data_IF_531094960853
#
_entry.id   IF_531094960853
#
_cell.length_a   1.000
_cell.length_b   1.000
_cell.length_c   1.000
_cell.angle_alpha   90.00
_cell.angle_beta   90.00
_cell.angle_gamma   90.00
#
_symmetry.space_group_name_H-M   'P 1'
#
loop_
_entity.id
_entity.type
_entity.pdbx_description
1 polymer ?
#
# COMPACT_ATOMS: atom_id res chain seq x y z
N UNK A 1 -6.64 -13.22 -13.16
CA UNK A 1 -6.02 -14.84 -13.31
C UNK A 1 -4.74 -14.77 -12.72
N UNK A 2 -4.52 -16.05 -12.02
CA UNK A 2 -3.19 -15.87 -11.14
C UNK A 2 -2.50 -17.42 -12.06
N UNK A 3 -1.14 -16.47 -12.31
CA UNK A 3 -0.38 -17.66 -13.10
C UNK A 3 0.93 -17.83 -11.95
N UNK A 4 1.04 -19.31 -12.00
CA UNK A 4 2.62 -19.86 -10.64
C UNK A 4 3.63 -20.05 -12.08
N UNK A 5 4.81 -19.42 -11.85
CA UNK A 5 5.46 -19.38 -13.10
C UNK A 5 6.62 -20.31 -12.52
N UNK A 6 7.67 -21.05 -12.63
CA UNK A 6 8.80 -21.61 -12.55
C UNK A 6 10.16 -21.11 -12.57
N UNK A 7 9.70 -20.25 -13.36
CA UNK A 7 11.18 -19.22 -13.79
C UNK A 7 10.93 -17.76 -13.39
N UNK A 8 11.80 -16.99 -13.49
CA UNK A 8 12.09 -15.63 -13.12
C UNK A 8 10.94 -15.22 -14.25
N UNK A 9 10.03 -14.61 -13.88
CA UNK A 9 8.95 -13.68 -14.38
C UNK A 9 8.86 -11.81 -14.82
N UNK A 10 10.18 -11.47 -14.41
CA UNK A 10 10.63 -10.05 -14.08
C UNK A 10 12.08 -10.34 -14.76
N UNK A 11 12.29 -9.92 -15.76
CA UNK A 11 13.26 -9.48 -16.30
C UNK A 11 14.76 -9.39 -15.90
N UNK A 12 15.71 -9.92 -15.65
CA UNK A 12 17.32 -8.94 -14.91
C UNK A 12 17.28 -7.70 -15.09
N UNK A 13 17.33 -7.01 -16.73
CA UNK A 13 17.37 -5.81 -16.56
C UNK A 13 16.16 -4.43 -16.64
N UNK A 14 14.90 -5.85 -16.38
CA UNK A 14 13.77 -4.88 -16.17
C UNK A 14 14.23 -4.01 -15.11
N UNK A 15 13.46 -2.64 -14.20
CA UNK A 15 13.24 -2.15 -13.81
C UNK A 15 12.35 -2.73 -12.31
N UNK A 16 12.32 -2.83 -11.39
CA UNK A 16 11.33 -3.20 -10.30
C UNK A 16 11.61 -2.66 -8.72
N UNK A 17 10.79 -3.04 -8.43
CA UNK A 17 10.76 -2.35 -6.96
C UNK A 17 10.79 -3.72 -6.11
N UNK A 18 12.48 -3.79 -5.29
CA UNK A 18 12.96 -4.02 -4.25
C UNK A 18 12.29 -4.93 -3.55
N UNK A 19 12.07 -6.16 -2.59
CA UNK A 19 11.09 -6.66 -1.60
C UNK A 19 12.31 -6.71 -0.63
N UNK A 20 11.65 -5.92 0.98
CA UNK A 20 12.41 -6.45 1.66
C UNK A 20 12.16 -7.82 2.84
N UNK A 21 13.31 -8.39 3.05
CA UNK A 21 12.68 -9.09 4.04
C UNK A 21 12.58 -9.13 5.61
N UNK A 22 11.42 -9.00 5.70
CA UNK A 22 10.76 -9.01 7.02
C UNK A 22 10.81 -10.63 7.73
N UNK A 23 11.47 -11.79 7.18
CA UNK A 23 11.65 -13.10 8.39
C UNK A 23 12.05 -12.78 9.63
N UNK A 24 12.53 -11.86 9.76
CA UNK A 24 13.53 -11.80 11.28
C UNK A 24 12.81 -11.47 12.17
N UNK A 25 11.73 -10.77 11.70
CA UNK A 25 10.35 -9.85 12.55
C UNK A 25 8.85 -10.77 12.57
N UNK A 26 8.64 -11.00 10.93
CA UNK A 26 7.21 -11.59 10.56
C UNK A 26 7.23 -12.23 9.76
N UNK A 27 7.88 -13.57 9.76
CA UNK A 27 8.12 -15.10 8.73
C UNK A 27 7.25 -14.93 7.89
N UNK A 28 5.56 -14.84 8.33
CA UNK A 28 4.46 -15.40 7.49
C UNK A 28 4.37 -13.92 6.72
N UNK A 29 4.68 -12.80 6.72
CA UNK A 29 4.45 -11.70 5.94
C UNK A 29 5.81 -11.77 4.81
N UNK A 30 5.20 -11.85 3.51
CA UNK A 30 5.98 -12.00 2.39
C UNK A 30 5.25 -10.90 1.59
N UNK A 31 6.38 -10.21 0.47
CA UNK A 31 6.10 -8.97 -0.43
C UNK A 31 5.82 -7.63 0.51
N UNK A 32 6.56 -7.09 1.24
CA UNK A 32 7.31 -6.07 1.58
C UNK A 32 8.09 -4.94 0.48
N UNK A 33 7.85 -3.52 0.63
CA UNK A 33 8.62 -2.88 0.01
C UNK A 33 9.02 -1.89 0.92
N UNK A 34 9.89 -0.85 1.06
CA UNK A 34 10.08 -0.16 1.57
C UNK A 34 9.26 1.30 1.17
N UNK A 35 8.34 1.45 1.87
CA UNK A 35 7.72 3.47 1.41
C UNK A 35 9.10 4.29 1.39
N UNK A 36 9.00 5.12 0.37
CA UNK A 36 9.78 5.99 -0.19
C UNK A 36 9.12 7.39 0.28
N UNK A 37 8.03 7.56 0.25
CA UNK A 37 6.80 8.83 0.35
C UNK A 37 5.34 8.17 0.92
N UNK A 38 4.93 8.70 1.49
CA UNK A 38 3.73 8.70 1.73
C UNK A 38 2.59 10.02 1.63
N UNK A 39 1.36 9.87 0.89
CA UNK A 39 0.62 10.87 0.33
C UNK A 39 -0.90 10.46 1.05
N UNK A 40 -1.25 11.54 1.73
CA UNK A 40 -2.60 10.99 2.43
C UNK A 40 -3.52 12.52 2.31
N UNK A 41 -4.81 12.47 1.59
CA UNK A 41 -5.62 13.58 1.47
C UNK A 41 -4.79 14.86 0.58
N UNK A 42 -4.06 14.71 -0.13
CA UNK A 42 -3.26 15.34 -1.06
C UNK A 42 -1.90 15.74 0.47
N UNK A 43 -1.90 15.34 1.11
CA UNK A 43 -0.81 15.90 2.15
C UNK A 43 0.28 14.92 1.72
N UNK A 44 1.56 15.32 2.56
CA UNK A 44 3.26 14.64 2.34
C UNK A 44 2.88 14.41 3.75
N UNK A 45 2.91 13.22 3.93
CA UNK A 45 2.98 12.75 5.45
C UNK A 45 4.68 12.51 5.93
N UNK A 46 5.26 13.45 6.78
CA UNK A 46 6.46 13.19 7.75
C UNK A 46 6.08 11.92 8.88
N UNK A 47 6.71 10.65 8.67
CA UNK A 47 7.11 9.66 9.64
C UNK A 47 8.33 9.72 10.01
N UNK A 48 8.22 10.17 11.36
CA UNK A 48 8.98 9.56 12.54
C UNK A 48 10.22 8.35 12.87
N UNK A 49 9.60 7.58 11.89
CA UNK A 49 10.66 6.01 11.45
C UNK A 49 10.11 5.82 10.04
N UNK A 50 10.74 4.74 9.20
CA UNK A 50 10.78 3.70 8.33
C UNK A 50 9.31 3.62 8.33
N UNK A 51 9.12 3.31 6.67
CA UNK A 51 7.42 2.49 7.03
C UNK A 51 8.01 1.34 5.81
N UNK A 52 6.76 0.28 6.00
CA UNK A 52 6.94 -0.69 4.94
C UNK A 52 5.28 -0.87 4.16
N UNK A 53 5.23 -0.92 3.08
CA UNK A 53 4.11 -1.19 2.05
C UNK A 53 4.35 -2.99 1.92
N UNK A 54 2.90 -3.79 2.62
CA UNK A 54 2.97 -5.23 2.44
C UNK A 54 1.96 -5.20 1.51
N UNK A 55 2.34 -6.15 0.61
CA UNK A 55 1.08 -6.33 -0.26
C UNK A 55 0.34 -7.35 -0.27
N UNK A 56 -0.82 -6.74 -0.10
CA UNK A 56 -1.84 -7.85 0.66
C UNK A 56 -3.31 -8.17 0.10
N UNK A 57 -3.36 -8.89 -1.00
CA UNK A 57 -4.15 -9.00 -1.67
C UNK A 57 -5.85 -10.07 -1.42
N UNK A 58 -5.37 -10.48 0.56
CA UNK A 58 -6.47 -11.03 1.14
C UNK A 58 -7.17 -9.73 1.64
N UNK A 59 -6.92 -8.26 1.22
CA UNK A 59 -7.45 -7.22 2.21
C UNK A 59 -7.97 -6.57 1.03
N UNK A 60 -9.08 -5.62 1.28
CA UNK A 60 -9.68 -4.97 0.57
C UNK A 60 -9.01 -3.69 0.50
N UNK A 61 -8.40 -2.52 1.29
CA UNK A 61 -8.60 -1.53 1.72
C UNK A 61 -6.76 -1.14 2.25
N UNK A 62 -6.62 -0.15 3.20
CA UNK A 62 -5.67 0.09 3.73
C UNK A 62 -5.34 -0.26 5.33
N UNK A 63 -5.17 -1.18 5.71
CA UNK A 63 -4.77 -1.81 7.18
C UNK A 63 -3.06 -1.19 7.54
N UNK A 64 -3.41 0.16 8.76
CA UNK A 64 -1.80 0.58 9.02
C UNK A 64 -2.05 0.42 10.56
N UNK A 65 -0.42 0.34 11.02
CA UNK A 65 -0.03 -0.26 12.32
C UNK A 65 -0.44 1.23 13.20
N UNK A 66 -1.62 1.00 14.19
CA UNK A 66 -2.48 1.34 15.05
C UNK A 66 -1.88 2.68 15.46
N UNK A 67 -0.50 2.69 15.91
CA UNK A 67 0.56 3.76 16.59
C UNK A 67 0.79 4.77 15.14
N UNK A 68 0.60 4.59 14.08
CA UNK A 68 1.08 5.20 12.94
C UNK A 68 -0.63 6.27 13.03
N UNK A 69 -1.74 5.14 12.63
CA UNK A 69 -3.40 5.80 12.78
C UNK A 69 -3.13 6.89 13.49
N UNK A 70 -3.11 6.35 15.08
CA UNK A 70 -3.36 6.95 16.17
C UNK A 70 -2.61 8.30 16.60
N UNK A 71 -1.47 8.59 15.89
CA UNK A 71 -0.35 9.38 16.04
C UNK A 71 -0.75 10.66 16.21
N UNK A 72 -1.66 10.98 15.24
CA UNK A 72 -2.09 12.59 15.15
C UNK A 72 -1.79 12.86 13.69
N UNK A 73 -1.05 12.03 12.86
CA UNK A 73 -0.20 12.47 12.16
C UNK A 73 -0.56 12.32 10.43
N UNK A 74 -1.81 11.33 10.43
CA UNK A 74 -2.68 11.27 9.46
C UNK A 74 -3.56 12.33 9.26
N UNK A 75 -4.16 12.55 8.07
CA UNK A 75 -5.19 14.01 7.79
C UNK A 75 -6.36 12.58 7.92
N UNK A 76 -7.18 12.65 9.49
CA UNK A 76 -8.43 11.89 9.21
C UNK A 76 -9.60 12.51 9.03
N UNK A 77 -10.44 12.20 8.44
CA UNK A 77 -10.66 10.67 7.80
C UNK A 77 -9.71 10.99 6.35
N UNK A 78 -9.41 9.50 6.41
CA UNK A 78 -8.68 9.21 4.57
C UNK A 78 -9.68 9.16 3.38
N UNK A 79 -9.29 9.97 3.06
CA UNK A 79 -10.35 10.02 1.50
C UNK A 79 -9.67 9.49 0.31
N UNK A 80 -7.75 10.21 0.21
CA UNK A 80 -6.97 9.20 -0.20
C UNK A 80 -5.99 9.01 -0.19
N UNK A 81 -5.19 8.12 -0.59
CA UNK A 81 -4.13 8.46 0.05
C UNK A 81 -3.06 7.11 -2.16
N UNK A 82 -1.57 7.17 -1.35
CA UNK A 82 -0.90 7.56 -2.14
C UNK A 82 0.47 7.17 -1.72
N UNK A 83 0.87 5.98 -2.25
CA UNK A 83 2.26 4.72 -1.34
C UNK A 83 3.44 5.07 -2.70
N UNK A 84 4.59 5.88 -2.36
CA UNK A 84 5.25 5.85 -3.05
C UNK A 84 6.57 4.39 -3.08
N UNK A 85 6.72 4.15 -3.51
CA UNK A 85 7.50 2.84 -3.83
C UNK A 85 9.07 3.14 -4.83
N UNK A 86 10.34 2.36 -3.73
CA UNK A 86 11.54 3.28 -5.07
C UNK A 86 11.24 1.44 -5.61
N UNK A 87 12.14 2.02 -6.94
CA UNK A 87 12.30 0.96 -7.80
C UNK A 87 14.25 0.78 -7.96
N UNK A 88 14.37 -0.23 -7.94
CA UNK A 88 16.02 -0.53 -8.68
C UNK A 88 16.71 0.48 -8.79
N UNK A 89 16.09 1.28 -10.32
CA UNK A 89 16.86 2.11 -11.24
C UNK A 89 16.26 3.57 -10.89
N UNK A 90 15.77 3.75 -9.44
CA UNK A 90 15.60 4.95 -8.89
C UNK A 90 14.14 5.06 -9.25
N UNK A 91 13.26 4.70 -9.88
CA UNK A 91 12.07 5.55 -10.56
C UNK A 91 11.12 5.57 -9.48
N UNK A 92 9.98 5.88 -9.78
CA UNK A 92 8.81 5.71 -8.41
C UNK A 92 7.80 4.90 -9.30
N UNK A 93 7.24 3.47 -8.38
CA UNK A 93 6.44 3.03 -8.18
C UNK A 93 5.51 3.58 -7.49
N UNK A 94 4.39 4.03 -7.87
CA UNK A 94 2.75 4.59 -6.97
C UNK A 94 2.06 4.12 -7.03
N UNK A 95 1.49 3.52 -5.68
CA UNK A 95 -0.17 2.64 -5.61
C UNK A 95 -0.88 3.89 -4.76
N UNK A 96 -2.38 3.97 -5.76
CA UNK A 96 -2.97 4.76 -5.27
C UNK A 96 -4.71 4.32 -5.20
N UNK A 97 -5.39 4.81 -3.93
CA UNK A 97 -6.24 4.34 -3.78
C UNK A 97 -7.37 5.96 -3.51
N UNK A 98 -8.96 5.62 -3.68
CA UNK A 98 -9.76 6.76 -3.25
C UNK A 98 -10.72 6.25 -2.51
N UNK A 99 -12.25 6.55 -1.44
CA UNK A 99 -13.08 6.55 -1.07
C UNK A 99 -13.96 6.66 -2.46
N UNK A 100 -13.48 7.40 -3.20
CA UNK A 100 -14.70 7.31 -4.43
C UNK A 100 -15.02 6.61 -5.55
N UNK A 101 -16.07 6.14 -5.31
CA UNK A 101 -16.46 4.76 -6.41
C UNK A 101 -17.05 5.41 -7.74
N UNK A 102 -16.81 5.00 -9.11
CA UNK A 102 -17.56 5.43 -10.31
C UNK A 102 -19.45 4.88 -9.86
N UNK A 103 -19.77 4.54 -8.92
CA UNK A 103 -20.94 4.01 -8.53
C UNK A 103 -21.76 4.82 -8.13
N UNK A 104 -23.26 5.50 -7.60
CA UNK A 104 -23.80 6.09 -7.08
C UNK A 104 -24.02 5.69 -5.59
N UNK A 105 -23.84 6.15 -4.35
CA UNK A 105 -24.05 5.43 -3.24
C UNK A 105 -25.17 4.53 -2.86
N UNK A 106 -25.69 3.65 -2.41
CA UNK A 106 -26.76 2.62 -2.23
C UNK A 106 -27.63 3.18 -1.59
N UNK A 107 -29.04 3.40 -1.81
CA UNK A 107 -30.08 3.61 -1.70
C UNK A 107 -29.73 4.21 0.21
N UNK A 108 -30.14 4.89 0.70
CA UNK A 108 -29.82 4.74 2.22
C UNK A 108 -28.07 4.95 2.45
N UNK A 109 -27.52 4.85 2.27
CA UNK A 109 -26.15 6.14 2.43
C UNK A 109 -26.03 6.77 1.86
N UNK A 110 -25.49 7.97 3.04
CA UNK A 110 -24.90 9.07 2.39
C UNK A 110 -23.96 9.45 1.67
N UNK A 111 -23.24 10.33 1.03
CA UNK A 111 -22.36 10.48 0.38
C UNK A 111 -21.25 10.98 1.29
N UNK A 112 -20.56 10.46 1.30
CA UNK A 112 -19.12 11.54 1.99
C UNK A 112 -18.94 12.17 0.90
N UNK A 113 -18.61 13.67 1.46
CA UNK A 113 -17.97 14.85 1.04
C UNK A 113 -16.46 14.02 0.29
N UNK A 114 -16.28 14.57 -0.55
CA UNK A 114 -14.87 14.19 -1.68
C UNK A 114 -14.13 15.28 -2.25
N UNK A 115 -13.20 15.11 -2.12
CA UNK A 115 -12.71 16.40 -2.99
C UNK A 115 -12.97 15.97 -4.48
N UNK A 116 -13.29 17.14 -4.98
CA UNK A 116 -13.99 16.92 -6.46
C UNK A 116 -12.61 16.72 -7.84
N UNK A 117 -11.42 16.67 -6.87
CA UNK A 117 -10.15 16.10 -7.71
C UNK A 117 -9.66 14.81 -7.73
N UNK A 118 -10.19 14.43 -6.69
CA UNK A 118 -9.68 12.84 -6.34
C UNK A 118 -9.66 11.90 -7.52
N UNK A 119 -8.98 11.16 -7.74
CA UNK A 119 -9.05 9.78 -8.40
C UNK A 119 -10.09 9.16 -8.22
N UNK A 120 -11.24 8.77 -9.11
CA UNK A 120 -12.26 8.05 -9.02
C UNK A 120 -11.61 6.47 -9.38
N UNK A 121 -11.92 5.00 -8.76
CA UNK A 121 -11.83 3.54 -9.15
C UNK A 121 -13.03 2.90 -9.29
N UNK A 122 -13.10 1.84 -9.91
CA UNK A 122 -14.48 1.80 -10.25
C UNK A 122 -14.96 0.22 -9.39
N UNK A 123 -14.10 -0.35 -8.62
CA UNK A 123 -14.67 -1.67 -7.49
C UNK A 123 -13.97 -1.48 -5.84
N UNK A 124 -12.89 -0.98 -6.03
CA UNK A 124 -12.40 -1.55 -4.28
C UNK A 124 -12.93 -0.05 -3.84
N UNK A 125 -13.36 0.78 -2.90
CA UNK A 125 -13.23 2.05 -2.12
C UNK A 125 -11.95 1.83 -1.21
N UNK A 126 -11.48 2.56 -0.83
CA UNK A 126 -10.72 2.84 -0.01
C UNK A 126 -10.86 2.80 1.52
N UNK A 127 -10.91 1.65 2.72
CA UNK A 127 -11.39 1.34 3.86
C UNK A 127 -10.48 1.58 4.69
N UNK A 128 -9.75 2.30 5.45
CA UNK A 128 -8.94 2.49 6.11
C UNK A 128 -9.44 2.15 7.62
N UNK A 129 -8.53 0.83 8.27
CA UNK A 129 -8.55 0.49 9.29
C UNK A 129 -7.18 0.36 10.39
N UNK A 130 -7.46 0.55 11.41
CA UNK A 130 -6.04 0.51 12.53
C UNK A 130 -5.73 -1.15 12.80
N UNK A 131 -4.87 -1.91 12.86
CA UNK A 131 -4.32 -2.72 13.17
C UNK A 131 -3.19 -2.90 13.89
N UNK A 132 -3.11 -3.69 15.02
CA UNK A 132 -1.98 -3.54 16.13
C UNK A 132 -1.08 -4.68 15.76
N UNK A 133 -0.16 -3.91 15.54
CA UNK A 133 1.66 -4.72 15.08
C UNK A 133 2.29 -5.06 15.76
N UNK A 134 2.34 -5.81 16.63
CA UNK A 134 3.46 -5.98 17.67
C UNK A 134 5.31 -5.58 17.20
N UNK A 135 5.67 -5.72 16.06
CA UNK A 135 6.58 -5.30 15.11
C UNK A 135 6.58 -4.36 14.68
N UNK A 136 5.67 -3.65 14.63
CA UNK A 136 5.90 -2.76 13.25
C UNK A 136 5.46 -1.27 13.72
N UNK A 137 5.76 -0.90 15.34
CA UNK A 137 5.17 -0.11 15.79
C UNK A 137 5.50 1.54 15.14
N UNK A 138 6.73 1.43 14.70
CA UNK A 138 7.60 2.83 14.63
C UNK A 138 8.41 3.51 15.86
N UNK A 139 8.82 2.17 16.92
CA UNK A 139 9.33 3.01 17.88
C UNK A 139 10.61 1.94 18.31
N UNK A 140 11.91 2.27 18.82
CA UNK A 140 13.00 1.50 18.69
C UNK A 140 13.46 1.25 17.27
N UNK A 141 13.53 2.03 16.46
CA UNK A 141 14.31 1.04 15.17
C UNK A 141 13.24 0.65 14.00
N UNK A 142 11.83 0.05 15.14
CA UNK A 142 10.86 -0.84 14.14
C UNK A 142 10.28 0.30 13.11
N UNK A 143 10.28 -0.62 11.67
CA UNK A 143 9.08 0.54 10.88
C UNK A 143 7.59 0.68 11.10
N UNK A 144 7.01 1.74 10.79
CA UNK A 144 5.71 1.67 10.78
C UNK A 144 4.92 0.34 9.37
N UNK A 145 4.02 0.18 9.39
CA UNK A 145 3.52 -1.04 8.82
C UNK A 145 1.98 -0.52 7.86
N UNK A 146 2.10 -0.52 6.74
CA UNK A 146 1.10 -0.44 5.78
C UNK A 146 0.52 -1.96 5.25
N UNK A 147 -0.65 -2.20 5.50
CA UNK A 147 -1.14 -3.38 4.86
C UNK A 147 -1.85 -2.36 3.30
N UNK A 148 -1.43 -3.35 2.21
CA UNK A 148 -2.00 -2.64 0.73
C UNK A 148 -2.93 -3.41 -0.32
N UNK A 149 -4.16 -3.34 0.62
CA UNK A 149 -5.22 -4.02 -0.11
C UNK A 149 -5.36 -4.01 -2.07
N UNK A 150 -6.69 -4.50 -2.24
CA UNK A 150 -6.81 -4.28 -3.52
C UNK A 150 -7.47 -3.19 -4.20
N UNK A 151 -7.80 -2.22 -3.61
CA UNK A 151 -8.00 -0.70 -3.32
C UNK A 151 -6.97 -0.02 -4.55
N UNK A 152 -5.56 -0.61 -3.53
CA UNK A 152 -4.34 -0.12 -4.46
C UNK A 152 -3.83 -0.63 -5.95
N UNK A 153 -4.96 -1.83 -6.27
CA UNK A 153 -4.18 -2.95 -6.82
C UNK A 153 -5.10 -3.01 -8.25
N UNK A 154 -6.24 -2.06 -8.04
CA UNK A 154 -7.16 -2.25 -9.05
C UNK A 154 -6.40 -2.05 -10.44
N UNK A 155 -7.10 -2.96 -11.57
CA UNK A 155 -5.96 -2.47 -12.77
C UNK A 155 -4.84 -2.52 -12.98
N UNK A 156 -4.34 -3.21 -11.83
CA UNK A 156 -2.63 -3.87 -12.31
C UNK A 156 -2.28 -4.59 -12.39
N UNK A 157 -1.32 -5.02 -12.79
CA UNK A 157 -0.57 -6.23 -12.83
C UNK A 157 0.19 -6.69 -11.97
N UNK A 158 0.66 -7.29 -11.00
CA UNK A 158 1.32 -7.63 -9.64
C UNK A 158 1.96 -8.76 -10.22
N UNK A 159 3.37 -8.70 -10.70
CA UNK A 159 4.25 -9.68 -10.63
C UNK A 159 5.14 -9.94 -9.56
N UNK A 160 5.28 -10.76 -8.84
CA UNK A 160 6.21 -11.11 -7.96
C UNK A 160 7.07 -12.44 -7.95
N UNK A 161 8.35 -11.99 -8.13
CA UNK A 161 9.62 -13.21 -8.05
C UNK A 161 10.32 -13.00 -6.48
N UNK A 162 9.83 -13.73 -5.90
CA UNK A 162 10.52 -14.33 -4.90
C UNK A 162 11.63 -14.76 -4.34
N UNK A 163 12.33 -15.54 -5.52
CA UNK A 163 13.20 -16.02 -5.47
C UNK A 163 14.67 -14.41 -5.52
N UNK A 164 13.87 -13.69 -6.74
CA UNK A 164 14.85 -12.61 -7.30
C UNK A 164 14.76 -11.78 -5.88
N UNK A 165 13.90 -11.56 -4.98
CA UNK A 165 13.36 -10.48 -4.09
C UNK A 165 12.67 -9.11 -4.48
N UNK A 166 12.02 -9.35 -6.04
CA UNK A 166 11.38 -8.38 -6.79
C UNK A 166 9.97 -8.20 -7.14
N UNK A 167 9.55 -7.23 -6.90
CA UNK A 167 8.03 -6.91 -7.67
C UNK A 167 8.28 -6.10 -9.12
N UNK A 168 7.16 -6.32 -9.73
CA UNK A 168 6.64 -4.98 -10.71
C UNK A 168 5.17 -5.11 -10.58
N UNK A 169 4.27 -3.31 -10.39
CA UNK A 169 3.38 -3.42 -10.33
C UNK A 169 3.10 -2.25 -11.75
N UNK A 170 2.44 -2.84 -12.76
CA UNK A 170 2.04 -2.31 -14.05
C UNK A 170 0.63 -1.93 -14.16
#
# INVERSE_FOLDING_TARGET
RLLLARAPLIGRAADAVPIVDLRPRAPDLKYACRVARLVVNGQTITLGAPAVAIIDTGTTGWSISEELYFSGRLPLPVQTSRIELETEGGNVCALEASVRRRRPPSPGISPVEIDPAAPEYDEFPLVTSPVPIRWGTGRGGDPFVLFVGLAFLWQRQLTIDMGAQRLTIV
#
